data_IF_805608052492
#
_entry.id   IF_805608052492
#
_cell.length_a   1.000
_cell.length_b   1.000
_cell.length_c   1.000
_cell.angle_alpha   90.00
_cell.angle_beta   90.00
_cell.angle_gamma   90.00
#
_symmetry.space_group_name_H-M   'P 1'
#
loop_
_entity.id
_entity.type
_entity.pdbx_description
1 polymer ?
#
# COMPACT_ATOMS: atom_id res chain seq x y z
N UNK A 1 9.09 -15.85 2.58
CA UNK A 1 7.71 -16.48 3.29
C UNK A 1 6.53 -15.74 1.61
N UNK A 2 5.95 -16.65 1.20
CA UNK A 2 4.86 -16.62 0.25
C UNK A 2 4.12 -16.04 0.66
N UNK A 3 2.68 -15.22 0.41
CA UNK A 3 1.48 -15.35 0.38
C UNK A 3 0.29 -14.77 -0.87
N UNK A 4 -0.29 -14.88 -0.70
CA UNK A 4 -1.46 -14.08 -1.89
C UNK A 4 -2.18 -13.20 -1.27
N UNK A 5 -2.24 -12.14 -2.04
CA UNK A 5 -3.13 -10.82 -1.28
C UNK A 5 -4.59 -10.36 -2.36
N UNK A 6 -5.28 -9.83 -2.18
CA UNK A 6 -6.06 -9.57 -3.02
C UNK A 6 -5.94 -7.81 -2.72
N UNK A 7 -5.49 -7.32 -3.70
CA UNK A 7 -5.18 -5.32 -3.95
C UNK A 7 -5.86 -4.89 -5.12
N UNK A 8 -7.24 -4.25 -4.61
CA UNK A 8 -7.99 -3.27 -5.68
C UNK A 8 -8.75 -4.53 -6.47
N UNK A 9 -8.90 -5.88 -6.22
CA UNK A 9 -9.95 -6.78 -6.51
C UNK A 9 -9.28 -7.69 -7.60
N UNK A 10 -7.36 -7.84 -7.87
CA UNK A 10 -6.43 -8.08 -8.11
C UNK A 10 -5.87 -9.15 -7.30
N UNK A 11 -5.78 -10.76 -7.25
CA UNK A 11 -4.55 -11.54 -6.64
C UNK A 11 -3.37 -11.41 -6.63
N UNK A 12 -2.40 -10.99 -5.96
CA UNK A 12 -0.96 -11.06 -6.23
C UNK A 12 -0.46 -11.60 -5.50
N UNK A 13 0.77 -12.66 -5.48
CA UNK A 13 1.36 -12.90 -4.98
C UNK A 13 2.69 -12.08 -4.32
N UNK A 14 3.28 -12.11 -2.87
CA UNK A 14 4.04 -11.40 -2.47
C UNK A 14 5.07 -12.25 -2.10
N UNK A 15 6.16 -11.80 -2.17
CA UNK A 15 7.53 -12.99 -1.59
C UNK A 15 8.25 -12.05 -0.78
N UNK A 16 8.37 -12.18 0.70
CA UNK A 16 8.28 -11.28 2.00
C UNK A 16 10.12 -12.14 2.56
N UNK A 17 10.22 -11.78 3.39
CA UNK A 17 11.57 -12.21 4.19
C UNK A 17 10.93 -12.21 5.54
N UNK A 18 10.30 -10.80 6.17
CA UNK A 18 9.85 -10.50 7.21
C UNK A 18 8.70 -11.13 7.67
N UNK A 19 8.26 -11.68 8.05
CA UNK A 19 6.91 -12.44 8.83
C UNK A 19 6.80 -11.15 9.78
N UNK A 20 7.10 -10.52 9.91
CA UNK A 20 6.37 -9.34 10.39
C UNK A 20 5.54 -8.10 9.65
N UNK A 21 6.21 -7.93 8.40
CA UNK A 21 5.77 -7.15 7.08
C UNK A 21 4.94 -7.84 6.62
N UNK A 22 5.19 -9.05 6.29
CA UNK A 22 4.11 -10.03 5.81
C UNK A 22 2.67 -10.05 6.65
N UNK A 23 2.56 -9.90 7.64
CA UNK A 23 1.17 -9.82 8.43
C UNK A 23 0.68 -8.31 8.61
N UNK A 24 1.50 -7.47 7.91
CA UNK A 24 0.63 -6.08 7.39
C UNK A 24 -0.12 -6.65 6.59
N UNK A 25 0.07 -7.50 6.08
CA UNK A 25 -0.64 -7.66 4.71
C UNK A 25 -2.48 -8.68 5.23
N UNK A 26 -2.43 -9.39 6.60
CA UNK A 26 -3.39 -10.16 6.66
C UNK A 26 -4.74 -9.75 6.09
N UNK A 27 -5.36 -8.68 6.11
CA UNK A 27 -6.53 -8.41 5.95
C UNK A 27 -6.70 -8.54 4.26
N UNK A 28 -5.72 -8.60 3.45
CA UNK A 28 -5.87 -8.90 2.42
C UNK A 28 -5.53 -10.01 2.20
N UNK A 29 -5.27 -10.91 2.34
CA UNK A 29 -5.00 -12.41 2.19
C UNK A 29 -5.90 -12.91 1.59
N UNK A 30 -5.56 -14.03 1.09
CA UNK A 30 -6.78 -14.89 -0.12
C UNK A 30 -6.18 -15.73 -0.63
N UNK A 31 -7.09 -16.90 -0.83
CA UNK A 31 -6.48 -18.30 -1.43
C UNK A 31 -6.69 -18.71 -2.87
N UNK A 32 -7.01 -17.17 -3.34
CA UNK A 32 -7.28 -17.29 -5.30
C UNK A 32 -6.16 -17.67 -5.76
N UNK A 33 -5.83 -18.18 -6.47
CA UNK A 33 -4.21 -18.29 -7.23
C UNK A 33 -4.38 -16.69 -8.06
N UNK A 34 -3.00 -16.59 -7.90
CA UNK A 34 -2.37 -15.22 -8.05
C UNK A 34 -2.03 -15.22 -9.49
N UNK A 35 -2.46 -13.74 -10.05
CA UNK A 35 -2.44 -13.61 -11.61
C UNK A 35 -1.27 -12.56 -11.78
N UNK A 36 -0.83 -12.10 -10.39
CA UNK A 36 0.88 -11.39 -10.68
C UNK A 36 2.13 -11.94 -9.45
N UNK A 37 2.75 -11.86 -9.89
CA UNK A 37 3.72 -11.91 -8.61
C UNK A 37 4.91 -10.83 -8.05
N UNK A 38 4.89 -10.25 -7.15
CA UNK A 38 5.93 -9.48 -6.80
C UNK A 38 6.71 -9.94 -5.63
N UNK A 39 8.23 -9.62 -6.22
CA UNK A 39 9.29 -9.75 -5.10
C UNK A 39 10.45 -8.74 -5.09
N UNK A 40 11.53 -8.65 -4.48
CA UNK A 40 12.24 -7.78 -4.57
C UNK A 40 13.50 -8.37 -4.34
N UNK A 41 13.94 -8.20 -5.53
CA UNK A 41 15.17 -9.13 -5.82
C UNK A 41 16.51 -8.69 -4.55
N UNK A 42 17.81 -8.92 -4.72
CA UNK A 42 18.77 -9.60 -4.29
C UNK A 42 19.63 -8.31 -4.51
N UNK A 43 19.75 -8.07 -6.04
CA UNK A 43 20.54 -7.01 -6.52
C UNK A 43 20.14 -5.69 -6.19
N UNK A 44 18.29 -5.53 -6.63
CA UNK A 44 17.56 -4.33 -6.22
C UNK A 44 18.15 -3.95 -4.80
N UNK A 45 17.83 -4.93 -3.91
CA UNK A 45 17.92 -4.58 -2.24
C UNK A 45 19.20 -3.70 -2.04
N UNK A 46 20.31 -4.51 -2.68
CA UNK A 46 21.90 -3.94 -2.31
C UNK A 46 21.85 -2.62 -2.80
N UNK A 47 21.28 -2.50 -4.36
CA UNK A 47 21.25 -0.85 -4.71
C UNK A 47 20.60 0.07 -3.83
N UNK A 48 19.44 -0.02 -3.42
CA UNK A 48 18.23 0.82 -2.74
C UNK A 48 19.12 1.19 -1.32
N UNK A 49 19.65 -0.26 -0.70
CA UNK A 49 19.93 -0.23 0.69
C UNK A 49 20.46 1.19 1.17
N UNK A 50 21.94 1.98 0.07
CA UNK A 50 22.61 2.95 0.33
C UNK A 50 21.49 4.60 0.30
N UNK A 51 20.63 4.00 -0.26
CA UNK A 51 19.45 5.27 -0.36
C UNK A 51 18.14 5.44 1.06
N UNK A 52 18.74 4.74 1.95
CA UNK A 52 18.10 5.11 3.57
C UNK A 52 18.65 5.31 4.42
N UNK A 53 18.09 6.11 5.50
CA UNK A 53 18.88 5.81 6.47
C UNK A 53 19.78 5.19 7.27
N UNK A 54 20.37 5.69 8.24
CA UNK A 54 21.27 4.45 8.51
C UNK A 54 20.62 3.84 9.50
N UNK A 55 20.92 2.67 9.49
CA UNK A 55 20.11 1.76 10.69
C UNK A 55 19.22 0.69 9.85
N UNK A 56 18.21 1.21 8.64
CA UNK A 56 17.39 0.71 8.14
C UNK A 56 17.75 -0.69 7.56
N UNK A 57 16.95 -1.38 8.71
CA UNK A 57 17.34 -3.38 8.31
C UNK A 57 16.78 -3.77 6.72
N UNK A 58 17.16 -4.77 6.35
CA UNK A 58 17.07 -5.28 5.05
C UNK A 58 15.42 -5.33 4.60
N UNK A 59 14.97 -5.79 5.73
CA UNK A 59 13.22 -6.68 5.64
C UNK A 59 12.65 -5.13 5.26
N UNK A 60 13.21 -3.72 6.36
CA UNK A 60 12.70 -2.58 5.89
C UNK A 60 12.65 -2.02 4.66
N UNK A 61 14.19 -1.90 3.97
CA UNK A 61 14.31 -2.01 2.44
C UNK A 61 13.77 -2.45 2.04
N UNK A 62 13.31 -3.79 2.02
CA UNK A 62 12.47 -5.03 0.98
C UNK A 62 10.66 -4.35 1.54
N UNK A 63 10.51 -3.88 2.31
CA UNK A 63 9.01 -3.77 2.29
C UNK A 63 8.91 -2.54 1.87
N UNK A 64 9.88 -0.99 1.89
CA UNK A 64 9.31 -0.40 1.15
C UNK A 64 9.61 -0.45 -0.26
N UNK A 65 10.98 -1.10 -0.84
CA UNK A 65 10.98 -1.39 -2.13
C UNK A 65 9.56 -2.42 -2.75
N UNK A 66 8.82 -2.73 -2.35
CA UNK A 66 7.69 -3.69 -2.81
C UNK A 66 6.69 -2.58 -3.16
N UNK A 67 6.51 -1.04 -2.89
CA UNK A 67 5.28 -0.53 -2.77
C UNK A 67 5.78 -0.05 -4.49
N UNK A 68 6.36 0.69 -5.05
CA UNK A 68 6.67 0.51 -6.44
C UNK A 68 6.27 -0.69 -7.12
N UNK A 69 6.73 -1.77 -6.90
CA UNK A 69 6.80 -2.76 -7.74
C UNK A 69 5.37 -3.37 -7.71
N UNK A 70 5.05 -3.46 -6.43
CA UNK A 70 2.87 -3.48 -6.20
C UNK A 70 2.28 -2.82 -7.41
N UNK A 71 2.84 -1.43 -7.91
CA UNK A 71 2.18 -0.43 -8.56
C UNK A 71 2.53 -0.78 -9.78
N UNK A 72 3.47 -1.46 -10.68
CA UNK A 72 4.04 -1.65 -11.69
C UNK A 72 3.17 -2.90 -11.80
N UNK A 73 3.36 -3.91 -11.09
CA UNK A 73 2.54 -5.11 -11.69
C UNK A 73 0.63 -4.78 -11.67
N UNK A 74 0.40 -4.10 -10.86
CA UNK A 74 -1.07 -3.53 -10.89
C UNK A 74 -1.42 -3.02 -12.77
N UNK A 75 -0.95 -2.42 -12.83
CA UNK A 75 -0.97 -1.30 -14.33
C UNK A 75 -1.57 -2.21 -15.11
N UNK A 76 -1.29 -3.34 -15.72
CA UNK A 76 -1.62 -3.91 -16.79
C UNK A 76 -3.32 -3.98 -16.44
N UNK A 77 -3.52 -4.69 -15.10
CA UNK A 77 -5.08 -4.58 -15.21
C UNK A 77 -6.05 -3.22 -14.41
N UNK A 78 -5.17 -2.21 -15.36
CA UNK A 78 -6.03 -0.91 -14.89
C UNK A 78 -5.71 -0.45 -13.27
N UNK A 79 -5.07 -0.80 -12.48
CA UNK A 79 -4.93 -0.54 -10.85
C UNK A 79 -3.72 0.36 -10.97
N UNK A 80 -3.79 1.30 -9.85
CA UNK A 80 -2.84 2.51 -9.48
C UNK A 80 -2.83 2.19 -8.25
N UNK A 81 -1.81 2.76 -7.76
CA UNK A 81 -1.76 2.77 -5.93
C UNK A 81 -1.58 4.15 -6.01
N UNK A 82 -2.32 4.94 -5.10
CA UNK A 82 -2.65 5.83 -4.94
C UNK A 82 -2.36 6.28 -3.17
N UNK A 83 -1.11 7.10 -3.01
CA UNK A 83 -0.85 7.38 -1.63
C UNK A 83 -1.84 8.55 -0.92
N UNK A 84 -2.66 8.85 -0.20
CA UNK A 84 -3.84 9.74 0.13
C UNK A 84 -4.75 9.18 1.23
N UNK A 85 -5.12 10.24 1.95
CA UNK A 85 -6.43 9.88 3.05
C UNK A 85 -7.67 10.31 1.99
N UNK A 86 -8.60 9.14 2.17
CA UNK A 86 -9.66 8.85 0.99
C UNK A 86 -11.08 8.43 2.15
N UNK A 87 -12.34 9.40 1.50
CA UNK A 87 -13.69 9.74 1.89
C UNK A 87 -14.26 8.96 1.11
N UNK A 88 -15.47 7.94 1.55
CA UNK A 88 -16.53 8.38 0.69
C UNK A 88 -17.83 8.82 1.33
N UNK A 89 -18.25 9.69 0.50
CA UNK A 89 -19.41 11.02 0.63
C UNK A 89 -20.48 10.93 -0.72
N UNK A 90 -21.53 11.00 -0.40
CA UNK A 90 -22.43 11.21 -1.45
C UNK A 90 -22.29 10.30 -2.46
N UNK A 91 -21.83 8.88 -2.76
CA UNK A 91 -21.53 7.85 -3.89
C UNK A 91 -20.27 8.54 -4.58
N UNK A 92 -19.53 9.55 -4.06
CA UNK A 92 -18.48 9.70 -4.55
C UNK A 92 -16.93 9.50 -3.58
N UNK A 93 -16.15 8.97 -4.37
CA UNK A 93 -14.53 9.03 -3.13
C UNK A 93 -13.61 10.07 -3.58
N UNK A 94 -13.30 10.84 -2.62
CA UNK A 94 -12.54 12.33 -2.48
C UNK A 94 -11.18 11.41 -1.78
N UNK A 95 -10.55 11.76 -2.95
CA UNK A 95 -9.39 11.44 -2.44
C UNK A 95 -7.92 13.14 -1.77
N UNK A 96 -7.52 13.34 -0.59
CA UNK A 96 -7.07 14.06 -0.30
C UNK A 96 -5.32 13.47 -0.10
N UNK A 97 -4.58 14.10 -1.36
CA UNK A 97 -3.03 14.12 -1.82
C UNK A 97 -2.64 15.16 -1.44
N UNK A 98 -0.84 14.85 -0.66
CA UNK A 98 -0.34 16.19 -0.31
C UNK A 98 0.80 15.68 0.57
N UNK A 99 2.60 16.16 0.34
CA UNK A 99 3.55 15.29 1.22
C UNK A 99 3.16 15.37 2.91
N UNK A 100 3.79 14.44 3.26
CA UNK A 100 3.81 14.07 4.31
C UNK A 100 3.35 15.12 5.47
N UNK A 101 2.81 15.67 6.69
CA UNK A 101 2.65 16.57 7.23
C UNK A 101 1.87 17.64 7.12
N UNK A 102 0.88 17.65 5.91
CA UNK A 102 0.77 19.32 4.91
C UNK A 102 -1.07 18.91 5.81
N UNK A 103 -1.08 17.94 7.00
CA UNK A 103 -2.84 18.23 7.30
C UNK A 103 -3.80 17.14 6.57
N UNK A 104 -3.19 16.31 5.67
CA UNK A 104 -4.39 15.50 4.86
C UNK A 104 -5.35 14.73 5.90
N UNK A 105 -5.02 13.96 6.52
CA UNK A 105 -5.90 13.48 7.91
C UNK A 105 -6.40 14.51 8.90
N UNK A 106 -5.58 15.73 8.91
CA UNK A 106 -6.64 16.76 9.55
C UNK A 106 -7.77 16.91 8.63
N UNK A 107 -7.12 17.19 7.52
CA UNK A 107 -8.83 18.07 6.72
C UNK A 107 -10.23 16.86 6.16
N UNK A 108 -9.69 15.36 6.41
CA UNK A 108 -10.88 14.44 6.52
C UNK A 108 -11.46 14.39 7.62
N UNK A 109 -10.85 14.35 8.47
CA UNK A 109 -11.45 14.71 10.02
C UNK A 109 -12.05 15.79 10.54
N UNK A 110 -11.63 17.22 9.62
CA UNK A 110 -12.75 18.36 9.45
C UNK A 110 -13.92 18.29 8.51
N UNK A 111 -13.97 17.18 7.46
CA UNK A 111 -15.60 16.72 6.39
C UNK A 111 -16.23 15.63 7.88
N UNK A 112 -15.23 14.70 8.75
CA UNK A 112 -16.36 14.09 9.56
C UNK A 112 -16.70 15.22 10.37
N UNK A 113 -16.40 15.59 11.05
CA UNK A 113 -17.03 16.79 12.08
C UNK A 113 -17.89 17.33 11.50
N UNK A 114 -17.66 17.80 10.13
CA UNK A 114 -18.94 19.15 9.57
C UNK A 114 -20.32 17.64 8.80
N UNK A 115 -20.01 16.94 8.37
CA UNK A 115 -21.20 15.77 7.69
C UNK A 115 -21.11 14.80 8.61
N UNK A 116 -20.47 14.33 9.57
CA UNK A 116 -21.10 13.41 10.27
C UNK A 116 -20.97 11.64 9.47
N UNK A 117 -22.13 11.18 9.82
CA UNK A 117 -22.46 9.89 9.40
C UNK A 117 -22.41 9.68 7.85
N UNK A 118 -22.91 11.02 6.96
CA UNK A 118 -22.46 11.10 5.98
C UNK A 118 -21.22 10.49 5.28
N UNK A 119 -19.76 10.98 5.95
CA UNK A 119 -18.52 10.78 5.40
C UNK A 119 -18.30 9.13 6.35
N UNK A 120 -17.92 8.67 5.01
CA UNK A 120 -16.85 6.82 5.82
C UNK A 120 -15.69 7.04 4.95
N UNK A 121 -14.78 6.74 6.10
CA UNK A 121 -13.31 6.95 5.83
C UNK A 121 -13.02 5.53 5.49
N UNK A 122 -12.00 5.85 4.15
CA UNK A 122 -11.91 4.33 4.11
C UNK A 122 -10.43 4.04 3.62
N UNK A 123 -9.49 4.42 4.35
CA UNK A 123 -8.28 4.41 4.53
C UNK A 123 -7.69 4.10 6.14
#
# INVERSE_FOLDING_TARGET
MELTVVLAGIPVRLSLRSPAYAACFQPFWTEADPVAAVRVPEDALKEAAPHYEAGTTPEQVEYLELGPRVCDALLPYGRILFLGAAILWRGRVWVFTANSGTGKTTQYMLWKLCFGSEIKILN
#
